data_IF_869539766076
#
_entry.id   IF_869539766076
#
_cell.length_a   1.000
_cell.length_b   1.000
_cell.length_c   1.000
_cell.angle_alpha   90.00
_cell.angle_beta   90.00
_cell.angle_gamma   90.00
#
_symmetry.space_group_name_H-M   'P 1'
#
loop_
_entity.id
_entity.type
_entity.pdbx_description
1 polymer ?
#
# COMPACT_ATOMS: atom_id res chain seq x y z
N UNK A 1 7.77 6.72 -9.94
CA UNK A 1 9.18 5.91 -10.13
C UNK A 1 8.29 4.40 -10.05
N UNK A 2 8.39 3.65 -8.63
CA UNK A 2 8.33 2.56 -8.21
C UNK A 2 7.09 2.13 -8.81
N UNK A 3 6.14 3.13 -8.17
CA UNK A 3 4.38 2.92 -8.88
C UNK A 3 4.47 2.40 -10.42
N UNK A 4 5.21 3.28 -11.08
CA UNK A 4 4.99 3.51 -12.58
C UNK A 4 5.35 2.40 -12.74
N UNK A 5 6.66 1.59 -12.50
CA UNK A 5 6.99 0.36 -13.05
C UNK A 5 6.20 -0.74 -12.40
N UNK A 6 5.11 -0.35 -11.12
CA UNK A 6 4.05 -1.68 -11.03
C UNK A 6 2.76 -1.28 -12.21
N UNK A 7 2.41 -0.67 -12.49
CA UNK A 7 1.56 -0.09 -13.78
C UNK A 7 2.13 -0.28 -15.31
N UNK A 8 3.43 -0.74 -15.41
CA UNK A 8 4.22 -0.75 -16.52
C UNK A 8 4.43 0.99 -17.53
N UNK A 9 3.88 1.68 -16.70
CA UNK A 9 4.68 3.11 -17.55
C UNK A 9 5.87 3.70 -17.58
N UNK A 10 6.55 3.31 -16.46
CA UNK A 10 7.87 3.60 -16.37
C UNK A 10 8.72 3.26 -17.53
N UNK A 11 8.55 2.33 -18.39
CA UNK A 11 9.04 1.42 -19.90
C UNK A 11 8.48 0.63 -20.32
N UNK A 12 8.40 0.75 -21.73
CA UNK A 12 7.88 -0.46 -22.36
C UNK A 12 8.30 -1.61 -22.13
N UNK A 13 9.24 -1.81 -21.67
CA UNK A 13 10.30 -3.47 -21.22
C UNK A 13 9.41 -3.53 -19.94
N UNK A 14 9.12 -4.62 -19.88
CA UNK A 14 8.02 -5.44 -18.71
C UNK A 14 9.55 -5.95 -17.68
N UNK A 15 10.20 -6.57 -17.90
CA UNK A 15 11.80 -7.01 -17.28
C UNK A 15 12.00 -5.98 -16.57
N UNK A 16 12.47 -4.82 -17.19
CA UNK A 16 13.16 -3.64 -16.79
C UNK A 16 12.55 -2.58 -15.63
N UNK A 17 10.92 -3.12 -15.84
CA UNK A 17 9.97 -2.32 -15.02
C UNK A 17 10.11 -3.44 -13.59
N UNK A 18 10.29 -4.65 -13.85
CA UNK A 18 10.48 -5.19 -13.02
C UNK A 18 11.75 -5.19 -11.98
N UNK A 19 13.11 -4.97 -12.57
CA UNK A 19 14.29 -4.74 -11.93
C UNK A 19 13.74 -3.75 -10.92
N UNK A 20 13.41 -2.42 -11.76
CA UNK A 20 13.32 -1.11 -10.97
C UNK A 20 12.40 -0.95 -9.93
N UNK A 21 11.31 -1.55 -10.01
CA UNK A 21 10.37 -1.89 -9.08
C UNK A 21 10.73 -2.43 -8.27
N UNK A 22 11.61 -3.83 -8.17
CA UNK A 22 12.08 -4.44 -7.22
C UNK A 22 13.04 -3.57 -5.93
N UNK A 23 13.57 -2.91 -6.78
CA UNK A 23 14.93 -2.52 -6.42
C UNK A 23 14.26 -1.05 -5.58
N UNK A 24 13.43 -0.57 -5.95
CA UNK A 24 12.89 0.82 -5.58
C UNK A 24 11.93 0.29 -4.16
N UNK A 25 10.86 -0.58 -4.74
CA UNK A 25 10.33 -0.93 -3.47
C UNK A 25 11.20 -1.36 -2.54
N UNK A 26 11.72 -2.30 -2.57
CA UNK A 26 12.64 -3.25 -1.58
C UNK A 26 13.53 -2.14 -0.53
N UNK A 27 13.87 -0.96 -1.46
CA UNK A 27 14.64 0.06 -0.26
C UNK A 27 13.58 0.79 0.76
N UNK A 28 12.10 0.83 0.44
CA UNK A 28 11.35 1.37 1.19
C UNK A 28 10.48 0.17 1.73
N UNK A 29 11.11 -1.07 1.81
CA UNK A 29 10.33 -1.85 3.01
C UNK A 29 9.11 -2.67 2.00
N UNK A 30 9.10 -2.45 0.57
CA UNK A 30 7.99 -2.78 0.24
C UNK A 30 7.96 -4.25 -0.61
N UNK A 31 7.23 -5.41 -0.48
CA UNK A 31 7.37 -6.69 -1.37
C UNK A 31 6.78 -6.30 -2.81
N UNK A 32 7.80 -5.69 -4.23
CA UNK A 32 7.41 -5.45 -5.26
C UNK A 32 5.79 -5.97 -5.86
N UNK A 33 6.11 -7.35 -6.00
CA UNK A 33 5.14 -7.70 -6.80
C UNK A 33 3.51 -8.36 -5.44
N UNK A 34 3.96 -8.20 -4.34
CA UNK A 34 2.82 -8.19 -3.64
C UNK A 34 1.79 -7.35 -3.55
N UNK A 35 2.14 -5.88 -3.82
CA UNK A 35 2.02 -4.39 -3.75
C UNK A 35 1.26 -4.38 -5.05
N UNK A 36 2.15 -4.84 -6.53
CA UNK A 36 1.54 -5.03 -7.59
C UNK A 36 0.67 -5.28 -7.52
N UNK A 37 0.27 -6.56 -7.11
CA UNK A 37 -0.70 -7.22 -7.45
C UNK A 37 -1.72 -6.85 -6.89
N UNK A 38 -2.07 -6.93 -5.48
CA UNK A 38 -2.65 -6.02 -4.52
C UNK A 38 -3.51 -4.61 -5.19
N UNK A 39 -2.24 -3.84 -5.61
CA UNK A 39 -2.85 -2.76 -6.75
C UNK A 39 -3.70 -2.74 -7.25
N UNK A 40 -2.94 -4.09 -8.68
CA UNK A 40 -3.64 -3.65 -9.47
C UNK A 40 -5.34 -4.50 -9.03
N UNK A 41 -5.52 -5.16 -8.33
CA UNK A 41 -6.62 -5.41 -7.78
C UNK A 41 -7.72 -4.41 -6.87
N UNK A 42 -6.88 -3.06 -6.33
CA UNK A 42 -7.55 -2.13 -6.09
C UNK A 42 -8.00 -1.09 -7.07
N UNK A 43 -6.83 -0.77 -8.07
CA UNK A 43 -7.81 -0.01 -8.92
C UNK A 43 -8.21 -0.63 -9.97
N UNK A 44 -8.89 -2.55 -10.06
CA UNK A 44 -10.09 -2.61 -10.46
C UNK A 44 -11.36 -2.85 -10.17
N UNK A 45 -11.03 -2.32 -8.47
CA UNK A 45 -12.24 -2.43 -7.59
C UNK A 45 -12.38 -0.71 -7.18
N UNK A 46 -12.19 -0.18 -6.85
CA UNK A 46 -12.16 1.05 -5.96
C UNK A 46 -13.32 1.50 -6.02
N UNK A 47 -13.64 1.84 -4.46
CA UNK A 47 -15.04 2.21 -4.35
C UNK A 47 -15.55 1.23 -3.89
N UNK A 48 -15.18 -0.19 -4.59
CA UNK A 48 -16.59 -1.29 -4.43
C UNK A 48 -16.13 -1.63 -2.71
N UNK A 49 -16.76 -1.85 -1.94
CA UNK A 49 -17.01 -2.35 -0.03
C UNK A 49 -16.27 -3.42 -0.12
N UNK A 50 -16.53 -4.37 -0.98
CA UNK A 50 -16.40 -5.90 -0.45
C UNK A 50 -14.47 -6.17 -1.23
N UNK A 51 -14.66 -5.89 -2.26
CA UNK A 51 -13.70 -6.18 -3.29
C UNK A 51 -12.41 -5.21 -3.37
N UNK A 52 -12.39 -3.78 -2.73
CA UNK A 52 -11.25 -2.75 -2.83
C UNK A 52 -10.08 -3.46 -1.58
N UNK A 53 -9.07 -3.43 -1.80
CA UNK A 53 -8.28 -3.66 -0.40
C UNK A 53 -7.65 -2.87 0.62
N UNK A 54 -7.38 -1.41 0.25
CA UNK A 54 -7.01 -0.62 1.04
C UNK A 54 -8.09 -0.24 2.49
N UNK A 55 -7.93 1.19 2.16
CA UNK A 55 -8.88 1.96 2.88
C UNK A 55 -10.46 1.96 2.55
N UNK A 56 -11.21 0.72 2.50
CA UNK A 56 -12.78 0.48 2.32
C UNK A 56 -13.50 0.33 3.38
N UNK A 57 -14.43 0.81 3.73
CA UNK A 57 -15.38 1.01 4.94
C UNK A 57 -15.95 -0.61 5.30
N UNK A 58 -15.47 -0.36 6.76
CA UNK A 58 -16.09 -1.81 7.42
C UNK A 58 -17.79 -1.98 7.50
N UNK A 59 -18.10 -2.94 7.60
CA UNK A 59 -19.34 -3.47 8.55
C UNK A 59 -19.31 -3.28 9.72
N UNK A 60 -20.50 -2.73 10.43
CA UNK A 60 -20.71 -2.55 12.08
C UNK A 60 -20.33 -4.10 12.50
N UNK A 61 -20.49 -5.45 11.98
CA UNK A 61 -20.46 -6.99 12.58
C UNK A 61 -18.55 -6.80 12.55
N UNK A 62 -17.91 -6.36 11.73
CA UNK A 62 -16.40 -6.68 11.48
C UNK A 62 -16.10 -5.50 12.47
N UNK A 63 -16.39 -4.33 12.58
CA UNK A 63 -15.95 -3.15 13.39
C UNK A 63 -15.80 -3.36 14.84
N UNK A 64 -16.60 -4.53 15.19
CA UNK A 64 -16.97 -4.37 16.94
C UNK A 64 -16.28 -5.25 16.59
N UNK A 65 -16.09 -6.60 16.18
CA UNK A 65 -15.39 -7.94 16.33
C UNK A 65 -13.90 -7.43 16.70
N UNK A 66 -13.49 -6.26 16.24
CA UNK A 66 -12.31 -5.91 16.02
C UNK A 66 -11.40 -5.76 17.79
N UNK A 67 -10.09 -5.92 18.32
CA UNK A 67 -9.69 -5.93 18.99
C UNK A 67 -9.48 -4.24 19.64
N UNK A 68 -9.29 -4.06 20.36
CA UNK A 68 -8.77 -2.43 20.82
C UNK A 68 -8.03 -1.67 20.04
N UNK A 69 -6.13 -2.40 19.83
CA UNK A 69 -5.07 -2.19 18.95
C UNK A 69 -5.69 -1.99 18.00
N UNK A 70 -6.13 -3.33 16.98
CA UNK A 70 -6.39 -2.54 15.68
C UNK A 70 -7.72 -1.30 15.39
N UNK A 71 -8.44 -1.75 15.92
CA UNK A 71 -9.45 -0.30 16.07
C UNK A 71 -8.83 1.40 16.30
N UNK A 72 -7.18 1.29 17.40
CA UNK A 72 -6.59 2.48 17.59
C UNK A 72 -5.83 2.75 16.52
N UNK A 73 -5.09 1.40 15.85
CA UNK A 73 -4.24 1.57 14.69
C UNK A 73 -5.27 1.96 13.09
N UNK A 74 -6.14 1.67 13.21
CA UNK A 74 -6.90 2.02 11.91
C UNK A 74 -8.09 3.43 11.79
N UNK A 75 -8.31 3.51 13.11
CA UNK A 75 -9.67 4.94 12.98
C UNK A 75 -9.15 5.69 14.44
N UNK A 76 -8.15 6.08 15.07
CA UNK A 76 -7.46 7.11 15.95
C UNK A 76 -6.77 7.50 15.43
N UNK A 77 -6.52 8.91 15.16
CA UNK A 77 -5.08 9.89 14.64
C UNK A 77 -4.32 9.94 15.91
N UNK A 78 -2.67 9.91 15.36
CA UNK A 78 -2.16 9.52 14.01
C UNK A 78 -1.75 8.15 13.64
N UNK A 79 -2.34 7.30 14.43
CA UNK A 79 -2.08 5.57 14.09
C UNK A 79 -2.59 5.22 12.81
N UNK A 80 -3.50 5.23 11.84
CA UNK A 80 -4.10 5.23 10.62
C UNK A 80 -2.73 5.47 9.82
N UNK A 81 -1.91 6.63 9.73
CA UNK A 81 -0.81 6.49 8.85
C UNK A 81 0.15 6.06 8.80
N UNK A 82 0.10 5.08 10.06
CA UNK A 82 1.55 4.57 10.53
C UNK A 82 1.09 2.97 9.76
N UNK A 83 0.27 2.51 9.36
CA UNK A 83 -0.47 1.24 9.39
C UNK A 83 -0.16 0.60 7.73
N UNK A 84 0.08 1.37 6.87
CA UNK A 84 0.83 0.20 5.89
C UNK A 84 1.97 -0.53 6.13
N UNK A 85 2.39 -0.77 6.68
CA UNK A 85 3.89 -1.90 6.93
C UNK A 85 2.98 -2.76 7.62
N UNK A 86 2.06 -2.73 8.15
CA UNK A 86 1.01 -3.84 9.30
C UNK A 86 0.02 -4.40 7.95
N UNK A 87 -0.45 -3.42 7.26
CA UNK A 87 -1.32 -3.78 5.84
C UNK A 87 -0.37 -4.99 4.96
N UNK A 88 0.80 -4.54 4.58
CA UNK A 88 1.58 -5.32 4.39
C UNK A 88 1.86 -6.84 4.94
N UNK A 89 1.44 -7.06 5.74
CA UNK A 89 1.71 -8.42 6.52
C UNK A 89 0.24 -8.83 6.58
N UNK A 90 -0.61 -8.28 7.05
CA UNK A 90 -1.96 -8.82 7.86
C UNK A 90 -3.50 -8.29 7.00
N UNK A 91 -3.07 -6.94 5.51
CA UNK A 91 -4.17 -6.98 5.37
C UNK A 91 -5.34 -5.90 5.59
N UNK A 92 -6.29 -5.46 5.24
CA UNK A 92 -7.13 -4.87 6.47
C UNK A 92 -8.55 -5.57 6.71
N UNK A 93 -8.99 -5.65 8.14
CA UNK A 93 -9.89 -5.88 8.46
C UNK A 93 -10.77 -6.49 8.07
N UNK A 94 -10.71 -7.71 8.20
CA UNK A 94 -12.03 -8.56 7.34
C UNK A 94 -11.53 -9.18 5.59
N UNK A 95 -10.32 -9.04 5.48
CA UNK A 95 -9.31 -9.52 4.57
C UNK A 95 -8.10 -10.23 5.28
N UNK A 96 -7.70 -11.44 4.69
CA UNK A 96 -6.59 -12.17 5.32
C UNK A 96 -5.71 -12.53 4.40
N UNK A 97 -4.38 -13.21 5.29
CA UNK A 97 -3.49 -13.26 4.01
C UNK A 97 -2.66 -11.98 4.05
N UNK A 98 -1.05 -12.34 3.07
CA UNK A 98 -0.32 -11.36 3.33
C UNK A 98 0.13 -11.20 2.22
N UNK A 99 1.17 -9.48 2.13
CA UNK A 99 2.02 -9.10 0.62
C UNK A 99 3.31 -10.44 0.28
N UNK A 100 3.69 -11.02 1.49
CA UNK A 100 4.63 -11.88 1.67
C UNK A 100 4.52 -13.09 1.59
N UNK A 101 3.25 -13.74 1.60
CA UNK A 101 2.55 -14.90 1.41
C UNK A 101 2.08 -15.77 0.00
N UNK A 102 3.07 -16.42 -0.39
CA UNK A 102 2.62 -16.64 -1.94
C UNK A 102 1.64 -17.55 -1.71
N UNK A 103 0.69 -18.35 -0.71
CA UNK A 103 -0.96 -18.84 -0.73
C UNK A 103 -1.95 -17.58 -0.33
N UNK A 104 -1.33 -16.42 0.20
CA UNK A 104 -2.67 -15.37 -0.03
C UNK A 104 -3.61 -15.44 -1.03
N UNK A 105 -4.24 -15.53 -0.63
CA UNK A 105 -5.66 -15.00 -1.55
C UNK A 105 -5.79 -13.57 -2.28
N UNK A 106 -4.72 -12.88 -2.07
CA UNK A 106 -4.28 -12.27 -2.53
C UNK A 106 -4.09 -12.10 -4.20
N UNK A 107 -3.37 -13.59 -4.29
CA UNK A 107 -2.42 -13.71 -5.50
C UNK A 107 -3.18 -15.15 -6.04
N UNK A 108 -3.09 -14.99 -7.19
CA UNK A 108 -3.52 -16.13 -8.75
C UNK A 108 -2.33 -17.67 -7.80
N UNK A 109 -2.61 -18.53 -8.17
CA UNK A 109 -1.67 -20.10 -7.95
C UNK A 109 -0.30 -19.79 -9.14
N UNK A 110 -0.52 -18.91 -10.28
CA UNK A 110 0.94 -18.73 -11.45
C UNK A 110 1.65 -17.43 -11.05
N UNK A 111 0.87 -16.92 -9.57
CA UNK A 111 1.58 -15.38 -9.22
C UNK A 111 2.89 -15.96 -8.05
N UNK A 112 2.74 -16.93 -8.04
CA UNK A 112 3.15 -17.58 -6.46
C UNK A 112 5.33 -17.01 -6.63
N UNK A 113 5.42 -17.25 -7.59
CA UNK A 113 7.07 -17.09 -8.12
C UNK A 113 7.57 -15.30 -7.84
N UNK A 114 6.56 -14.47 -8.19
CA UNK A 114 6.57 -12.97 -8.36
C UNK A 114 6.80 -12.77 -6.85
N UNK A 115 5.64 -13.44 -5.90
CA UNK A 115 5.82 -13.06 -4.55
C UNK A 115 6.87 -13.28 -3.87
N UNK A 116 7.39 -15.22 -4.03
CA UNK A 116 8.93 -15.45 -3.49
C UNK A 116 9.56 -14.37 -4.15
N UNK A 117 10.34 -14.00 -4.98
CA UNK A 117 11.37 -13.11 -5.71
C UNK A 117 11.26 -11.63 -5.00
N UNK A 118 9.58 -11.10 -4.97
CA UNK A 118 9.41 -9.67 -4.07
C UNK A 118 10.14 -10.21 -2.51
N UNK A 119 9.53 -11.26 -2.14
CA UNK A 119 10.42 -11.98 -0.28
C UNK A 119 11.19 -12.16 -0.13
N UNK A 120 12.19 -12.51 -1.50
CA UNK A 120 13.84 -12.30 -0.93
C UNK A 120 14.29 -10.85 -1.42
N UNK A 121 13.74 -10.23 -2.20
CA UNK A 121 14.44 -8.85 -2.32
C UNK A 121 14.30 -8.18 -1.64
N UNK A 122 13.00 -8.05 -0.62
CA UNK A 122 12.71 -7.39 0.66
C UNK A 122 14.08 -8.05 2.05
N UNK A 123 13.83 -9.20 1.65
CA UNK A 123 14.83 -10.17 2.78
C UNK A 123 15.92 -9.18 2.58
N UNK A 124 16.80 -9.74 1.68
CA UNK A 124 17.91 -9.23 1.32
C UNK A 124 17.90 -7.72 1.65
N UNK A 125 17.11 -6.46 1.04
CA UNK A 125 17.11 -4.95 2.19
C UNK A 125 17.22 -5.30 3.67
N UNK A 126 16.47 -5.53 4.22
CA UNK A 126 16.20 -6.42 5.45
C UNK A 126 17.72 -6.40 6.06
N UNK A 127 17.79 -7.40 5.62
CA UNK A 127 19.53 -8.16 6.22
C UNK A 127 20.68 -6.98 5.85
N UNK A 128 20.25 -6.32 4.87
CA UNK A 128 21.59 -4.92 4.74
C UNK A 128 21.24 -4.12 5.72
N UNK A 129 19.54 -3.50 5.63
CA UNK A 129 19.62 -2.37 6.62
C UNK A 129 20.18 -3.01 8.15
N UNK A 130 20.15 -4.05 8.32
CA UNK A 130 20.29 -4.75 9.81
C UNK A 130 22.04 -4.81 9.95
N UNK A 131 22.31 -4.98 8.71
CA UNK A 131 24.36 -5.07 8.35
C UNK A 131 24.80 -3.74 8.58
N UNK A 132 24.25 -2.95 7.94
CA UNK A 132 24.09 -1.26 8.26
C UNK A 132 24.17 -0.56 9.37
N UNK A 133 23.50 -0.90 10.15
CA UNK A 133 22.95 -0.85 11.64
C UNK A 133 23.90 -1.50 12.76
N UNK A 134 24.58 -2.56 12.02
CA UNK A 134 26.23 -3.01 13.22
C UNK A 134 27.37 -1.83 12.31
N UNK A 135 27.42 -1.20 11.19
CA UNK A 135 28.77 -0.64 10.94
C UNK A 135 28.51 1.04 11.45
N UNK A 136 27.33 1.16 10.89
CA UNK A 136 26.75 2.67 11.41
C UNK A 136 26.16 3.14 12.47
N UNK A 137 25.89 2.25 13.18
CA UNK A 137 25.39 2.22 14.47
C UNK A 137 23.62 3.03 14.26
N UNK A 138 22.80 2.53 15.42
CA UNK A 138 21.71 2.29 15.77
C UNK A 138 20.65 4.14 15.59
N UNK A 139 21.82 4.86 16.18
CA UNK A 139 20.98 6.38 15.90
C UNK A 139 21.56 7.04 14.58
N UNK A 140 22.51 6.70 13.42
CA UNK A 140 22.89 7.65 12.26
C UNK A 140 21.82 6.64 11.34
N UNK A 141 21.62 4.85 11.73
CA UNK A 141 20.49 4.57 10.55
C UNK A 141 19.18 4.99 11.27
N UNK A 142 18.39 5.54 12.26
CA UNK A 142 17.40 6.10 12.27
C UNK A 142 17.30 6.87 12.02
N UNK A 143 18.36 8.23 12.16
CA UNK A 143 18.39 9.58 11.00
C UNK A 143 18.38 9.70 9.58
N UNK A 144 19.10 8.55 9.35
CA UNK A 144 19.32 8.51 7.44
C UNK A 144 18.35 7.52 7.07
N UNK A 145 17.57 6.06 7.62
CA UNK A 145 17.00 5.32 6.76
C UNK A 145 15.70 5.47 8.01
N UNK A 146 15.64 5.25 9.17
CA UNK A 146 14.37 5.14 10.28
C UNK A 146 13.27 6.43 10.11
N UNK A 147 13.61 7.24 10.22
CA UNK A 147 12.83 9.10 10.33
C UNK A 147 12.49 9.42 8.63
N UNK A 148 12.85 9.55 7.47
CA UNK A 148 12.49 9.24 6.20
C UNK A 148 11.71 8.35 5.60
N UNK A 149 11.96 7.05 5.92
CA UNK A 149 11.21 5.73 6.03
C UNK A 149 9.90 6.19 6.51
N UNK A 150 9.61 6.56 7.88
CA UNK A 150 8.14 6.72 8.87
C UNK A 150 7.57 7.76 8.03
N UNK A 151 8.42 8.82 7.71
CA UNK A 151 8.05 10.11 6.72
C UNK A 151 7.41 9.79 5.48
N UNK A 152 7.99 8.92 4.35
CA UNK A 152 7.05 8.35 3.55
C UNK A 152 5.89 7.48 3.48
N UNK A 153 6.08 6.67 4.73
CA UNK A 153 4.80 6.02 5.45
C UNK A 153 3.93 6.42 5.48
N UNK A 154 3.87 7.44 6.53
CA UNK A 154 2.58 9.06 6.65
C UNK A 154 2.52 9.42 5.60
N UNK A 155 3.09 9.97 4.56
CA UNK A 155 2.58 10.56 3.28
C UNK A 155 1.70 9.61 2.46
N UNK A 156 2.49 8.52 2.38
CA UNK A 156 1.74 7.62 1.42
C UNK A 156 0.06 7.16 1.94
N UNK A 157 0.08 6.88 3.30
CA UNK A 157 -1.03 6.93 4.28
C UNK A 157 -2.26 7.82 4.19
N UNK A 158 -1.58 9.46 3.96
CA UNK A 158 -2.79 10.53 4.03
C UNK A 158 -2.83 10.69 2.53
N UNK A 159 -2.17 10.21 1.64
CA UNK A 159 -2.37 10.52 0.37
C UNK A 159 -3.20 9.59 -0.30
N UNK A 160 -3.27 8.61 -0.17
CA UNK A 160 -4.19 7.91 -0.61
C UNK A 160 -5.65 7.56 0.39
N UNK A 161 -5.69 7.68 1.52
CA UNK A 161 -6.87 8.35 2.40
C UNK A 161 -7.83 9.58 1.58
N UNK A 162 -7.31 10.35 1.65
CA UNK A 162 -7.76 11.83 1.06
C UNK A 162 -7.97 11.65 -0.39
N UNK A 163 -7.47 10.82 -1.03
CA UNK A 163 -7.95 10.51 -2.63
C UNK A 163 -9.02 9.47 -2.72
N UNK A 164 -9.47 8.67 -1.41
CA UNK A 164 -10.55 7.69 -1.58
C UNK A 164 -11.39 8.37 -0.50
N UNK A 165 -11.25 9.19 0.50
CA UNK A 165 -12.22 9.87 1.28
C UNK A 165 -12.91 11.62 1.03
N UNK A 166 -14.11 11.53 1.10
CA UNK A 166 -14.03 13.05 1.08
C UNK A 166 -14.74 13.36 2.84
N UNK A 167 -14.68 14.94 2.99
CA UNK A 167 -14.90 15.52 4.31
C UNK A 167 -16.41 16.00 3.92
N UNK A 168 -16.64 16.96 3.35
CA UNK A 168 -17.93 17.76 2.70
C UNK A 168 -18.77 17.00 1.81
N UNK A 169 -18.19 16.81 0.81
CA UNK A 169 -18.83 15.78 0.18
C UNK A 169 -18.64 13.96 0.20
N UNK A 170 -19.38 13.61 0.73
CA UNK A 170 -19.62 12.08 0.93
C UNK A 170 -19.17 11.21 -0.33
N UNK A 171 -18.28 10.52 -0.40
CA UNK A 171 -17.82 9.72 -1.51
C UNK A 171 -18.73 8.21 -1.37
N UNK A 172 -19.73 8.12 -2.15
CA UNK A 172 -20.26 6.75 -2.09
C UNK A 172 -19.43 5.30 -2.08
N UNK A 173 -20.00 4.16 -1.71
CA UNK A 173 -18.73 3.44 -1.69
C UNK A 173 -20.60 2.36 -2.04
N UNK A 174 -19.88 1.57 -3.15
CA UNK A 174 -20.68 0.75 -3.78
C UNK A 174 -20.66 -0.82 -3.70
N UNK A 175 -21.77 -1.67 -3.78
CA UNK A 175 -22.03 -2.85 -3.58
C UNK A 175 -22.83 -3.97 -4.28
N UNK A 176 -22.17 -4.78 -4.71
CA UNK A 176 -22.72 -6.26 -5.38
C UNK A 176 -23.00 -5.04 -6.90
N UNK A 177 -24.51 -5.03 -7.28
CA UNK A 177 -24.88 -5.06 -8.80
C UNK A 177 -25.24 -3.40 -8.74
N UNK A 178 -24.76 -2.63 -7.57
CA UNK A 178 -24.46 -1.11 -7.78
C UNK A 178 -23.06 -0.93 -7.88
N UNK A 179 -22.21 -1.65 -8.05
CA UNK A 179 -20.83 -1.19 -8.89
C UNK A 179 -20.69 -0.96 -9.93
N UNK A 180 -20.30 -0.54 -10.41
CA UNK A 180 -19.75 -0.72 -11.94
C UNK A 180 -17.77 0.07 -12.17
N UNK A 181 -16.99 -0.37 -12.88
CA UNK A 181 -15.84 0.06 -12.76
C UNK A 181 -16.29 1.41 -13.34
N UNK A 182 -16.86 2.05 -14.05
CA UNK A 182 -17.01 3.53 -14.19
C UNK A 182 -17.72 4.42 -12.77
N UNK A 183 -18.63 3.84 -12.37
CA UNK A 183 -19.22 4.43 -11.06
C UNK A 183 -18.13 4.48 -9.61
N UNK A 184 -17.15 3.67 -9.61
CA UNK A 184 -16.15 3.40 -8.71
C UNK A 184 -15.10 4.76 -9.09
N UNK A 185 -14.60 4.19 -10.24
CA UNK A 185 -13.64 5.63 -10.44
C UNK A 185 -14.34 7.11 -10.67
N UNK A 186 -15.24 7.34 -10.50
CA UNK A 186 -15.64 8.45 -10.28
C UNK A 186 -15.73 8.98 -8.55
N UNK A 187 -15.49 8.12 -8.04
CA UNK A 187 -15.16 8.25 -6.89
C UNK A 187 -13.88 8.42 -6.21
N UNK A 188 -12.97 8.74 -6.82
CA UNK A 188 -11.39 9.02 -6.61
C UNK A 188 -11.37 10.81 -6.96
N UNK A 189 -10.92 11.24 -5.56
CA UNK A 189 -10.57 12.65 -5.59
C UNK A 189 -9.08 13.20 -5.92
N UNK A 190 -8.76 13.77 -7.02
CA UNK A 190 -7.71 14.64 -7.31
C UNK A 190 -7.53 15.59 -6.07
N UNK A 191 -6.57 16.03 -5.25
CA UNK A 191 -6.38 16.85 -4.17
C UNK A 191 -5.18 17.65 -4.60
N UNK A 192 -5.15 19.02 -3.87
CA UNK A 192 -3.98 19.91 -4.50
C UNK A 192 -3.41 20.06 -2.91
N UNK A 193 -2.04 19.59 -3.13
CA UNK A 193 -1.41 19.83 -1.73
C UNK A 193 -0.13 21.19 -1.53
N UNK A 194 -1.02 21.80 -2.69
CA UNK A 194 -0.34 23.37 -2.83
C UNK A 194 1.26 23.38 -3.47
N UNK A 195 2.20 23.94 -2.32
CA UNK A 195 3.65 24.13 -3.17
C UNK A 195 4.43 22.26 -3.17
N UNK A 196 3.40 21.69 -2.03
CA UNK A 196 3.81 20.10 -2.23
C UNK A 196 3.71 19.10 -3.20
N UNK A 197 2.45 19.80 -4.21
CA UNK A 197 2.46 19.06 -5.75
C UNK A 197 3.77 19.30 -6.15
N UNK A 198 4.92 20.18 -6.48
CA UNK A 198 5.66 19.77 -7.33
C UNK A 198 7.27 19.48 -6.89
N UNK A 199 6.81 18.50 -5.76
CA UNK A 199 7.95 17.35 -5.06
C UNK A 199 7.00 16.09 -5.14
N UNK A 200 6.05 15.86 -4.86
CA UNK A 200 5.18 14.67 -5.02
C UNK A 200 5.05 14.26 -6.49
N UNK A 201 4.60 12.84 -7.28
CA UNK A 201 3.76 12.56 -8.15
C UNK A 201 2.95 12.77 -8.01
N UNK A 202 2.11 13.18 -9.60
CA UNK A 202 0.34 12.97 -9.59
C UNK A 202 0.37 11.35 -9.40
N UNK A 203 -0.38 11.21 -8.45
CA UNK A 203 -0.97 9.36 -8.04
C UNK A 203 -1.92 9.54 -8.84
N UNK A 204 -2.60 9.65 -9.90
CA UNK A 204 -4.08 9.10 -10.01
C UNK A 204 -3.43 7.80 -11.60
#
# INVERSE_FOLDING_TARGET
LGHDCGHGSFSSNAKLNSVVGHFLHSSILVPYHGWRISHRTHHQNHGHVENDESWHPLSEKIYRSLDSATRKLRFTLPFPMLAYPFYLWSRSPGKKGSHFDPNSDLFLPQEKKDILTSTACWTAMAALLVGLNFVMGPLQMLKLYGIPYWGFVVWLDLVTYLHHHGHEDKLPWYRGKEWSYLRGGLTTLDRDYGWINNIHHDIG
#
